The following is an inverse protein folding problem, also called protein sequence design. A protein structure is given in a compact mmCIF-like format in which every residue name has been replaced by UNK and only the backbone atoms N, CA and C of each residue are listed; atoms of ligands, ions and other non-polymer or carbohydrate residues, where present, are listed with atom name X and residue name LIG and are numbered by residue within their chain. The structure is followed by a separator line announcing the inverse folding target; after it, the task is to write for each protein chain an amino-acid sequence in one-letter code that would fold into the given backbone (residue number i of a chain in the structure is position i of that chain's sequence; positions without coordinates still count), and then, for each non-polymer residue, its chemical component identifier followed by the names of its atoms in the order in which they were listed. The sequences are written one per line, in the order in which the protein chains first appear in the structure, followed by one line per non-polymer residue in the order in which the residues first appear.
data_IF_932767665654
#
_entry.id   IF_932767665654
#
_cell.length_a   1.000
_cell.length_b   1.000
_cell.length_c   1.000
_cell.angle_alpha   90.00
_cell.angle_beta   90.00
_cell.angle_gamma   90.00
#
_symmetry.space_group_name_H-M   'P 1'
#
loop_
_entity.id
_entity.type
_entity.pdbx_description
1 polymer ?
#
# COMPACT_ATOMS: atom_id res chain seq x y z
N UNK A 1 14.01 15.53 -6.93
CA UNK A 1 13.03 15.01 -5.63
C UNK A 1 12.63 16.00 -4.18
N UNK A 2 11.42 16.34 -4.85
CA UNK A 2 10.68 17.32 -3.69
C UNK A 2 10.65 16.50 -2.51
N UNK A 3 10.64 16.92 -1.01
CA UNK A 3 10.19 15.86 0.16
C UNK A 3 8.80 16.94 1.10
N UNK A 4 8.02 16.24 0.72
CA UNK A 4 6.62 16.63 1.38
C UNK A 4 5.84 16.25 2.58
N UNK A 5 6.25 16.58 3.56
CA UNK A 5 5.38 15.98 5.36
C UNK A 5 4.73 16.54 6.10
N UNK A 6 3.54 15.86 6.60
CA UNK A 6 2.50 16.60 7.07
C UNK A 6 2.58 16.70 8.53
N UNK A 7 1.45 16.66 9.36
CA UNK A 7 1.18 16.85 11.04
C UNK A 7 0.71 15.58 11.81
N UNK A 8 -0.02 16.06 12.65
CA UNK A 8 -0.22 14.37 13.65
C UNK A 8 -2.12 14.94 13.21
N UNK A 9 -2.83 15.48 11.99
CA UNK A 9 -4.20 15.55 11.98
C UNK A 9 -3.89 15.12 10.44
N UNK A 10 -5.46 15.44 10.07
CA UNK A 10 -6.58 14.45 8.76
C UNK A 10 -5.26 15.47 7.66
N UNK A 11 -4.59 14.81 6.26
CA UNK A 11 -3.95 16.21 5.79
C UNK A 11 -4.07 15.73 4.33
N UNK A 12 -3.99 17.09 3.33
CA UNK A 12 -4.14 16.87 1.97
C UNK A 12 -2.75 17.12 1.56
N UNK A 13 -2.22 15.84 0.93
CA UNK A 13 -0.71 16.43 0.53
C UNK A 13 -0.73 16.14 -1.18
N UNK A 14 -0.47 16.88 -1.94
CA UNK A 14 -0.07 17.10 -3.38
C UNK A 14 0.69 17.77 -3.77
N UNK A 15 1.38 16.44 -4.66
CA UNK A 15 3.07 16.52 -5.22
C UNK A 15 2.97 17.45 -6.53
N UNK A 16 3.63 17.15 -7.71
CA UNK A 16 3.94 18.17 -8.70
C UNK A 16 4.00 17.40 -10.08
N UNK A 17 4.49 17.76 -10.85
CA UNK A 17 5.24 16.99 -12.37
C UNK A 17 5.91 16.67 -12.39
N UNK A 18 6.49 16.48 -10.93
CA UNK A 18 7.56 15.90 -11.16
C UNK A 18 8.21 15.43 -10.04
N UNK A 19 9.36 14.20 -9.68
CA UNK A 19 9.41 13.41 -8.79
C UNK A 19 9.35 13.54 -7.44
N UNK A 20 7.81 13.53 -6.10
CA UNK A 20 7.61 13.60 -5.38
C UNK A 20 8.23 12.52 -4.17
N UNK A 21 8.50 12.66 -2.72
CA UNK A 21 8.09 12.14 -1.53
C UNK A 21 7.23 12.37 -0.33
N UNK A 22 6.28 12.02 -0.38
CA UNK A 22 5.01 12.60 0.05
C UNK A 22 4.51 11.61 1.40
N UNK A 23 4.79 11.99 2.49
CA UNK A 23 4.35 11.15 4.07
C UNK A 23 3.43 11.87 4.35
N UNK A 24 2.46 11.69 4.80
CA UNK A 24 1.37 12.05 5.71
C UNK A 24 1.56 12.32 7.09
N UNK A 25 2.35 11.58 7.54
CA UNK A 25 2.37 11.36 9.37
C UNK A 25 1.35 10.46 9.85
N UNK A 26 0.83 10.90 11.11
CA UNK A 26 -0.42 10.52 11.99
C UNK A 26 -1.17 11.43 11.23
N UNK A 27 -2.30 10.70 11.57
CA UNK A 27 -3.97 10.77 10.82
C UNK A 27 -4.51 10.18 9.28
N UNK A 28 -5.51 10.55 9.24
CA UNK A 28 -6.20 9.81 7.99
C UNK A 28 -5.56 10.68 6.83
N UNK A 29 -4.82 10.78 5.93
CA UNK A 29 -4.22 11.72 5.26
C UNK A 29 -4.48 10.96 3.63
N UNK A 30 -4.36 11.96 2.77
CA UNK A 30 -4.67 11.87 1.07
C UNK A 30 -3.25 12.77 0.66
N UNK A 31 -3.06 11.43 -0.43
CA UNK A 31 -1.89 11.92 -0.87
C UNK A 31 -1.96 11.72 -2.08
N UNK A 32 -1.11 12.73 -3.19
CA UNK A 32 -1.75 12.99 -4.21
C UNK A 32 -0.51 12.83 -5.10
N UNK A 33 0.65 11.94 -5.75
CA UNK A 33 1.40 12.39 -6.39
C UNK A 33 1.89 13.21 -7.52
N UNK A 34 1.43 12.82 -8.39
CA UNK A 34 0.66 13.96 -10.14
C UNK A 34 1.48 12.86 -10.94
N UNK A 35 2.31 13.81 -11.64
CA UNK A 35 3.20 13.20 -12.64
C UNK A 35 4.57 13.35 -11.99
N UNK A 36 5.68 12.13 -12.42
CA UNK A 36 6.92 11.71 -12.34
C UNK A 36 7.01 10.68 -11.30
N UNK A 37 8.11 10.12 -10.80
CA UNK A 37 8.48 8.65 -10.16
C UNK A 37 8.53 9.14 -8.62
N UNK A 38 7.33 9.01 -8.27
CA UNK A 38 6.87 9.55 -6.43
C UNK A 38 6.97 8.27 -5.73
N UNK A 39 6.70 9.30 -4.72
CA UNK A 39 7.46 7.66 -3.16
C UNK A 39 6.42 7.91 -2.26
N UNK A 40 5.46 7.47 -2.10
CA UNK A 40 4.20 7.54 -0.87
C UNK A 40 5.07 6.64 0.10
N UNK A 41 5.04 7.33 1.50
CA UNK A 41 5.78 6.95 2.76
C UNK A 41 4.55 6.31 3.24
N UNK A 42 4.80 5.33 4.35
CA UNK A 42 3.65 4.65 5.09
C UNK A 42 4.39 4.25 6.36
N UNK A 43 4.27 4.06 7.59
CA UNK A 43 4.52 3.31 8.70
C UNK A 43 3.71 3.53 9.97
N UNK A 44 3.79 2.57 10.78
CA UNK A 44 3.13 1.99 11.47
C UNK A 44 2.57 2.82 12.72
N UNK A 45 1.45 3.38 12.84
CA UNK A 45 0.59 4.23 13.71
C UNK A 45 0.39 5.87 12.78
N UNK A 46 0.28 5.33 11.67
CA UNK A 46 0.36 6.82 10.61
C UNK A 46 -1.37 7.14 10.38
N UNK A 47 -1.88 5.82 10.84
CA UNK A 47 -3.51 6.05 10.71
C UNK A 47 -3.62 5.22 9.19
N UNK A 48 -4.79 5.69 8.91
CA UNK A 48 -5.49 5.36 7.16
C UNK A 48 -5.32 6.19 6.30
N UNK A 49 -4.47 6.08 5.43
CA UNK A 49 -4.19 6.99 4.57
C UNK A 49 -4.76 6.49 3.16
N UNK A 50 -5.08 7.33 2.17
CA UNK A 50 -5.14 7.33 0.80
C UNK A 50 -4.68 7.73 -0.18
N UNK A 51 -3.71 7.34 -1.15
CA UNK A 51 -3.12 7.26 -2.29
C UNK A 51 -3.89 7.55 -3.37
N UNK A 52 -3.69 8.71 -4.65
CA UNK A 52 -4.24 8.93 -5.00
C UNK A 52 -2.87 8.68 -6.26
N UNK A 53 -2.88 7.82 -6.81
CA UNK A 53 -0.95 7.91 -7.84
C UNK A 53 -1.58 7.98 -9.46
N UNK A 54 -2.79 9.15 -9.44
CA UNK A 54 -3.58 9.42 -11.16
C UNK A 54 -1.94 10.10 -11.57
N UNK A 55 -1.38 9.58 -12.62
CA UNK A 55 -0.75 9.81 -13.46
C UNK A 55 -1.04 10.34 -14.90
N UNK A 56 -0.97 11.65 -15.62
CA UNK A 56 -1.04 11.72 -16.80
C UNK A 56 0.05 10.83 -18.41
N UNK A 57 0.97 10.75 -17.41
CA UNK A 57 2.56 10.08 -18.34
C UNK A 57 3.17 8.92 -17.66
N UNK A 58 2.29 7.44 -17.12
CA UNK A 58 2.36 6.58 -16.34
C UNK A 58 3.16 5.76 -16.68
N UNK A 59 4.74 6.23 -17.35
CA UNK A 59 5.71 5.57 -17.84
C UNK A 59 6.86 5.68 -16.53
N UNK A 60 6.62 6.49 -15.29
CA UNK A 60 7.69 6.56 -14.52
C UNK A 60 7.30 5.11 -13.26
N UNK A 61 8.06 5.53 -12.17
CA UNK A 61 8.11 4.38 -11.54
C UNK A 61 7.64 4.60 -10.25
N UNK A 62 6.07 4.43 -9.62
CA UNK A 62 5.65 4.95 -8.30
C UNK A 62 6.37 3.48 -7.46
N UNK A 63 6.40 4.44 -6.15
CA UNK A 63 6.66 3.18 -4.86
C UNK A 63 5.82 3.90 -4.28
N UNK A 64 5.52 2.67 -3.25
CA UNK A 64 4.94 2.83 -2.14
C UNK A 64 5.57 2.24 -1.14
N UNK A 65 6.61 3.05 0.43
CA UNK A 65 7.36 2.61 1.21
C UNK A 65 6.94 2.26 2.23
N UNK A 66 6.55 0.88 2.80
CA UNK A 66 6.03 0.73 4.01
C UNK A 66 7.41 0.37 5.03
N UNK A 67 7.64 1.16 5.33
CA UNK A 67 8.68 1.45 6.86
C UNK A 67 7.91 0.81 8.14
N UNK A 68 9.02 0.06 8.51
CA UNK A 68 8.91 -0.96 9.81
C UNK A 68 8.11 -1.66 10.10
N UNK A 69 7.14 -2.23 8.59
CA UNK A 69 6.33 -3.10 8.95
C UNK A 69 6.84 -4.06 7.62
N UNK A 70 6.58 -5.64 8.68
CA UNK A 70 7.30 -6.74 7.59
C UNK A 70 6.14 -7.17 6.96
N UNK A 71 6.23 -7.47 5.31
CA UNK A 71 5.25 -8.21 4.40
C UNK A 71 4.61 -9.25 4.85
N UNK A 72 4.93 -10.28 5.91
CA UNK A 72 4.22 -11.02 6.66
C UNK A 72 2.74 -10.12 7.31
N UNK A 73 2.98 -9.20 7.96
CA UNK A 73 1.75 -8.56 8.52
C UNK A 73 1.34 -7.42 7.51
N UNK A 74 1.18 -7.20 6.09
CA UNK A 74 0.64 -6.72 5.58
C UNK A 74 -0.66 -7.91 4.94
N UNK A 75 -1.83 -7.38 4.47
CA UNK A 75 -3.42 -8.13 4.25
C UNK A 75 -3.74 -7.15 2.91
N UNK A 76 -3.53 -7.68 2.13
CA UNK A 76 -3.94 -7.02 0.43
C UNK A 76 -5.28 -7.58 0.35
N UNK A 77 -6.25 -6.76 0.19
CA UNK A 77 -7.32 -6.92 -0.17
C UNK A 77 -7.66 -6.02 -1.57
N UNK A 78 -8.89 -6.44 -2.13
CA UNK A 78 -9.82 -5.54 -3.57
C UNK A 78 -11.12 -5.20 -2.41
N UNK A 79 -11.46 -3.83 -2.75
CA UNK A 79 -12.37 -2.99 -2.41
C UNK A 79 -12.88 -2.25 -3.44
N UNK A 80 -14.10 -3.05 -4.29
CA UNK A 80 -14.27 -1.77 -5.41
C UNK A 80 -13.01 -1.70 -6.71
N UNK A 81 -12.87 -0.78 -6.89
CA UNK A 81 -11.53 -0.28 -7.57
C UNK A 81 -10.59 -0.35 -6.63
N UNK A 82 -10.43 0.09 -5.60
CA UNK A 82 -9.07 0.34 -5.00
C UNK A 82 -8.46 -1.04 -4.13
N UNK A 83 -7.18 -0.98 -4.19
CA UNK A 83 -6.29 -1.70 -3.59
C UNK A 83 -6.21 -1.05 -2.29
N UNK A 84 -6.69 -2.17 -1.21
CA UNK A 84 -6.61 -1.86 0.56
C UNK A 84 -5.11 -2.83 1.23
N UNK A 85 -4.87 -2.44 1.74
CA UNK A 85 -3.40 -2.95 2.52
C UNK A 85 -3.36 -2.62 3.68
N UNK A 86 -3.97 -3.98 4.63
CA UNK A 86 -3.99 -3.43 6.49
C UNK A 86 -2.61 -4.31 6.52
N UNK A 87 -2.26 -3.67 8.03
CA UNK A 87 -1.86 -3.84 8.65
C UNK A 87 -2.41 -4.62 9.56
N UNK A 88 -1.79 -5.68 10.05
CA UNK A 88 -2.47 -6.86 10.50
C UNK A 88 -2.20 -6.63 12.22
N UNK A 89 -2.84 -6.54 12.86
CA UNK A 89 -3.05 -6.60 14.78
C UNK A 89 -3.22 -5.03 14.94
N UNK A 90 -3.76 -4.00 14.19
CA UNK A 90 -3.80 -2.69 14.39
C UNK A 90 -4.80 -2.06 13.12
N UNK A 91 -5.23 -0.83 13.49
CA UNK A 91 -6.36 0.22 12.55
C UNK A 91 -5.65 0.82 11.45
N UNK A 92 -4.13 0.68 11.34
CA UNK A 92 -3.56 0.82 10.14
C UNK A 92 -3.54 0.39 9.07
N UNK A 93 -3.83 1.35 7.93
CA UNK A 93 -4.17 0.59 6.50
C UNK A 93 -3.75 2.03 5.60
N UNK A 94 -3.39 1.39 4.43
CA UNK A 94 -2.96 2.29 2.83
C UNK A 94 -4.15 1.59 1.96
N UNK A 95 -4.71 2.74 1.46
CA UNK A 95 -5.92 2.91 0.17
C UNK A 95 -5.44 3.29 -0.94
N UNK A 96 -4.84 2.20 -2.25
CA UNK A 96 -4.56 2.83 -3.09
C UNK A 96 -5.58 3.00 -4.09
N UNK A 97 -6.09 4.07 -4.07
CA UNK A 97 -7.74 4.88 -4.69
C UNK A 97 -7.41 3.84 -6.28
N UNK A 98 -8.86 3.75 -7.02
CA UNK A 98 -8.94 3.19 -8.62
C UNK A 98 -7.77 2.49 -9.10
N UNK A 99 -6.99 1.58 -8.22
CA UNK A 99 -5.88 0.54 -8.69
C UNK A 99 -6.49 -0.01 -9.47
N UNK A 100 -7.51 -0.88 -9.69
CA UNK A 100 -8.70 -1.60 -10.62
C UNK A 100 -8.76 -0.87 -11.89
N UNK A 101 -9.06 0.53 -11.77
CA UNK A 101 -9.64 1.27 -13.27
C UNK A 101 -8.58 1.65 -14.39
N UNK A 102 -7.10 1.43 -14.14
CA UNK A 102 -6.46 1.15 -15.07
C UNK A 102 -4.86 1.53 -14.51
N UNK A 103 -4.11 1.76 -15.51
CA UNK A 103 -3.01 1.54 -15.35
C UNK A 103 -1.82 2.50 -14.67
N UNK A 104 -2.43 3.51 -15.23
CA UNK A 104 -2.32 5.04 -14.84
C UNK A 104 -2.68 5.72 -12.98
N UNK A 105 -3.39 4.23 -12.67
CA UNK A 105 -3.32 4.59 -11.09
C UNK A 105 -3.13 3.32 -10.46
N UNK A 106 -2.00 2.92 -10.81
CA UNK A 106 -1.41 1.89 -9.53
C UNK A 106 0.47 2.04 -9.40
N UNK A 107 0.41 1.72 -8.28
CA UNK A 107 2.06 1.96 -7.80
C UNK A 107 2.58 0.85 -8.60
N UNK A 108 3.61 0.71 -8.96
CA UNK A 108 4.66 -0.30 -9.67
C UNK A 108 4.83 -1.00 -8.57
N UNK A 109 5.70 -0.43 -7.57
CA UNK A 109 6.13 -0.98 -6.89
C UNK A 109 5.80 -0.80 -5.40
N UNK A 110 5.58 -1.91 -4.59
CA UNK A 110 5.59 -1.95 -2.65
C UNK A 110 6.40 -2.19 -1.76
N UNK A 111 6.61 -2.19 -1.11
CA UNK A 111 8.28 -2.18 -0.80
C UNK A 111 8.06 -2.40 0.83
N UNK A 112 8.40 -3.10 1.77
CA UNK A 112 8.14 -3.44 2.96
C UNK A 112 8.97 -4.90 3.30
N UNK A 113 9.58 -4.09 5.01
CA UNK A 113 10.78 -5.17 5.19
C UNK A 113 11.78 -5.76 4.62
N UNK A 114 12.02 -4.58 3.46
CA UNK A 114 12.94 -4.98 2.78
C UNK A 114 12.88 -5.43 1.54
N UNK A 115 11.38 -6.14 1.30
CA UNK A 115 11.34 -6.85 0.14
C UNK A 115 10.23 -5.74 -0.60
N UNK A 116 9.87 -6.33 -2.01
CA UNK A 116 9.41 -5.67 -3.20
C UNK A 116 8.20 -6.53 -3.44
N UNK A 117 6.98 -6.09 -3.38
CA UNK A 117 6.09 -6.81 -4.44
C UNK A 117 5.77 -5.63 -5.50
N UNK A 118 6.09 -6.08 -7.31
CA UNK A 118 5.73 -5.53 -8.04
C UNK A 118 3.92 -5.48 -8.10
N UNK A 119 3.48 -4.48 -9.31
CA UNK A 119 2.26 -4.39 -9.16
C UNK A 119 1.63 -5.55 -10.19
N UNK A 120 2.34 -6.78 -10.79
CA UNK A 120 2.16 -7.54 -11.10
C UNK A 120 1.75 -9.02 -10.88
N UNK A 121 2.12 -8.67 -9.42
CA UNK A 121 1.93 -9.55 -8.57
C UNK A 121 1.16 -9.69 -7.26
N UNK A 122 0.40 -8.33 -7.06
CA UNK A 122 -0.39 -7.92 -6.11
C UNK A 122 -1.72 -8.95 -6.55
N UNK A 123 -1.81 -9.07 -7.25
CA UNK A 123 -3.28 -10.10 -7.51
C UNK A 123 -3.26 -11.51 -7.11
N UNK A 124 -2.17 -11.84 -7.41
CA UNK A 124 -1.92 -13.11 -6.72
C UNK A 124 -2.16 -13.48 -5.19
N UNK A 125 -1.57 -12.17 -4.35
CA UNK A 125 -1.51 -12.09 -2.90
C UNK A 125 -3.19 -11.69 -3.20
N UNK A 126 -4.04 -10.70 -3.40
CA UNK A 126 -5.42 -10.36 -2.85
C UNK A 126 -6.15 -11.34 -3.26
N UNK A 127 -5.87 -12.41 -4.28
CA UNK A 127 -6.53 -13.77 -4.35
C UNK A 127 -6.51 -14.80 -3.56
N UNK A 128 -5.12 -14.39 -3.26
CA UNK A 128 -4.53 -15.88 -2.04
C UNK A 128 -5.57 -15.15 -0.17
N UNK A 129 -4.96 -14.34 -0.22
CA UNK A 129 -5.44 -13.93 0.62
C UNK A 129 -7.24 -14.11 1.00
N UNK A 130 -7.96 -13.71 -0.25
CA UNK A 130 -9.46 -13.34 -0.01
C UNK A 130 -10.45 -14.93 0.36
N UNK A 131 -9.30 -16.03 -0.21
CA UNK A 131 -9.04 -17.61 0.09
C UNK A 131 -9.09 -18.47 1.84
N UNK A 132 -8.36 -16.71 2.40
CA UNK A 132 -8.20 -17.21 3.97
C UNK A 132 -9.16 -16.48 4.88
N UNK A 133 -10.03 -15.77 4.15
CA UNK A 133 -11.00 -14.84 4.98
C UNK A 133 -10.33 -13.44 5.03
N UNK A 134 -10.95 -12.31 4.85
CA UNK A 134 -10.55 -11.70 5.26
C UNK A 134 -10.61 -11.02 7.11
N UNK A 135 -10.02 -10.60 7.20
CA UNK A 135 -9.45 -10.31 8.95
C UNK A 135 -11.03 -8.85 8.73
N UNK A 136 -11.84 -9.48 9.98
CA UNK A 136 -12.83 -8.88 10.65
C UNK A 136 -12.37 -7.76 11.74
N UNK A 137 -12.07 -6.36 11.59
CA UNK A 137 -11.49 -6.11 12.84
C UNK A 137 -9.97 -5.87 13.14
N UNK A 138 -9.01 -6.51 12.31
CA UNK A 138 -7.67 -6.71 12.41
C UNK A 138 -7.37 -7.75 13.07
N UNK A 139 -8.06 -9.02 13.39
CA UNK A 139 -7.41 -9.69 13.76
C UNK A 139 -7.62 -11.11 12.58
N UNK A 140 -6.68 -11.13 12.25
CA UNK A 140 -6.56 -12.80 11.46
C UNK A 140 -6.91 -14.04 12.16
N UNK A 141 -7.72 -14.73 12.39
CA UNK A 141 -7.65 -16.07 13.04
C UNK A 141 -7.01 -17.53 12.10
N UNK A 142 -5.80 -17.01 11.42
CA UNK A 142 -6.01 -18.00 10.65
C UNK A 142 -5.04 -19.38 11.80
N UNK A 143 -5.28 -20.42 11.82
CA UNK A 143 -4.59 -21.63 11.94
C UNK A 143 -2.94 -21.76 11.91
N UNK A 144 -2.40 -22.25 12.20
CA UNK A 144 -1.24 -22.65 11.76
C UNK A 144 -0.96 -23.24 10.32
N UNK A 145 -1.42 -23.43 10.35
CA UNK A 145 -1.08 -24.02 8.99
C UNK A 145 -1.77 -23.44 7.74
N UNK A 146 -2.98 -22.71 8.32
CA UNK A 146 -2.86 -21.37 7.03
C UNK A 146 -2.13 -19.94 7.13
N UNK A 147 -1.70 -20.36 8.26
CA UNK A 147 -0.53 -18.95 8.13
C UNK A 147 0.70 -19.55 7.61
N UNK A 148 1.22 -21.05 7.63
CA UNK A 148 2.30 -21.40 6.77
C UNK A 148 1.99 -21.09 5.68
N UNK A 149 0.99 -21.42 4.90
CA UNK A 149 0.38 -21.40 3.38
C UNK A 149 0.18 -20.00 3.27
N UNK A 150 0.13 -19.30 3.86
CA UNK A 150 0.21 -17.84 3.30
C UNK A 150 1.07 -17.26 3.34
N UNK A 151 1.74 -17.40 4.24
CA UNK A 151 3.61 -17.05 4.37
C UNK A 151 4.40 -17.63 2.95
N UNK A 152 4.40 -18.99 2.82
CA UNK A 152 4.39 -19.60 1.27
C UNK A 152 4.52 -18.08 0.00
N UNK A 153 3.08 -17.86 0.00
CA UNK A 153 2.47 -17.22 -0.73
C UNK A 153 3.02 -16.11 -0.80
N UNK A 154 3.23 -15.21 0.82
CA UNK A 154 4.08 -13.99 0.31
C UNK A 154 5.42 -14.36 0.30
N UNK A 155 5.89 -14.84 0.92
CA UNK A 155 7.57 -15.50 0.46
C UNK A 155 7.71 -15.45 -1.34
N UNK A 156 6.91 -16.36 -2.26
CA UNK A 156 6.89 -16.38 -3.51
C UNK A 156 6.57 -14.92 -4.02
N UNK A 157 6.03 -14.02 -3.65
CA UNK A 157 5.52 -12.69 -4.57
C UNK A 157 6.27 -11.39 -3.91
N UNK A 158 6.85 -11.81 -2.83
CA UNK A 158 8.17 -10.45 -2.32
C UNK A 158 8.93 -10.83 -2.57
N UNK A 159 9.86 -9.79 -2.79
CA UNK A 159 11.49 -10.17 -3.61
C UNK A 159 12.40 -9.37 -3.02
#
# INVERSE_FOLDING_TARGET
MTARASTAGNDTLTGSSTNDRLQGGKGNDLLQGGDGADIYVFAAGDGQDTINNFSATPDDTDVLSIEGISATNLWLSRDGNNLVIDVTGSDDRVTVKDWYLGSAQKIDVIQAGGASLYANAVDNLVNAMATFGAPAGGEINLTQSQREQLNTVIAANWH
#
